data_IF_224927127659
#
_entry.id   IF_224927127659
#
_cell.length_a   1.000
_cell.length_b   1.000
_cell.length_c   1.000
_cell.angle_alpha   90.00
_cell.angle_beta   90.00
_cell.angle_gamma   90.00
#
_symmetry.space_group_name_H-M   'P 1'
#
loop_
_entity.id
_entity.type
_entity.pdbx_description
1 polymer ?
#
# COMPACT_ATOMS: atom_id res chain seq x y z
N UNK A 1 -13.41 -32.87 18.65
CA UNK A 1 -12.89 -32.15 17.30
C UNK A 1 -13.65 -31.03 18.29
N UNK A 2 -12.98 -30.20 18.51
CA UNK A 2 -13.19 -28.76 18.84
C UNK A 2 -12.65 -27.62 17.77
N UNK A 3 -13.48 -27.14 16.92
CA UNK A 3 -13.29 -26.22 15.95
C UNK A 3 -13.60 -24.71 16.67
N UNK A 4 -11.95 -24.69 16.85
CA UNK A 4 -11.03 -22.87 17.43
C UNK A 4 -11.69 -22.22 16.11
N UNK A 5 -12.78 -21.47 16.18
CA UNK A 5 -13.09 -20.38 14.96
C UNK A 5 -11.99 -19.30 14.94
N UNK A 6 -11.43 -18.85 13.84
CA UNK A 6 -10.70 -18.14 14.31
C UNK A 6 -10.81 -16.81 15.27
N UNK A 7 -9.67 -16.47 15.92
CA UNK A 7 -10.01 -15.10 16.14
C UNK A 7 -10.66 -14.27 15.88
N UNK A 8 -11.75 -13.36 16.43
CA UNK A 8 -12.73 -12.15 15.60
C UNK A 8 -11.72 -10.72 15.48
N UNK A 9 -10.12 -10.66 15.75
CA UNK A 9 -9.31 -9.99 15.28
C UNK A 9 -8.71 -10.60 13.65
N UNK A 10 -8.67 -11.39 13.45
CA UNK A 10 -8.53 -11.80 11.59
C UNK A 10 -9.58 -11.04 10.92
N UNK A 11 -10.54 -11.54 11.10
CA UNK A 11 -11.86 -11.40 10.77
C UNK A 11 -11.99 -9.41 10.26
N UNK A 12 -11.08 -8.38 10.76
CA UNK A 12 -11.41 -7.22 10.71
C UNK A 12 -10.52 -6.73 10.07
N UNK A 13 -8.78 -7.65 9.87
CA UNK A 13 -7.68 -7.02 9.45
C UNK A 13 -7.95 -7.27 8.02
N UNK A 14 -8.55 -8.11 7.35
CA UNK A 14 -8.34 -8.14 6.00
C UNK A 14 -8.89 -7.25 5.13
N UNK A 15 -10.15 -6.80 5.52
CA UNK A 15 -11.08 -5.46 4.33
C UNK A 15 -10.13 -4.20 4.90
N UNK A 16 -9.19 -4.02 5.95
CA UNK A 16 -8.72 -2.58 6.23
C UNK A 16 -7.67 -2.84 5.04
N UNK A 17 -7.16 -3.84 4.85
CA UNK A 17 -5.80 -3.75 3.68
C UNK A 17 -6.54 -2.88 2.25
N UNK A 18 -7.42 -3.47 2.25
CA UNK A 18 -8.21 -3.17 0.71
C UNK A 18 -8.43 -1.62 0.57
N UNK A 19 -8.34 -1.33 2.07
CA UNK A 19 -9.33 0.20 1.98
C UNK A 19 -8.25 1.31 1.11
N UNK A 20 -6.87 1.20 1.02
CA UNK A 20 -5.88 2.25 0.73
C UNK A 20 -6.75 2.22 -1.11
N UNK A 21 -6.61 0.79 -1.54
CA UNK A 21 -6.47 0.47 -2.81
C UNK A 21 -8.30 1.25 -3.71
N UNK A 22 -9.04 0.68 -2.71
CA UNK A 22 -10.55 1.13 -2.93
C UNK A 22 -10.62 2.81 -3.19
N UNK A 23 -10.21 3.31 -1.87
CA UNK A 23 -9.93 4.97 -2.02
C UNK A 23 -9.10 5.26 -3.09
N UNK A 24 -8.33 4.88 -3.43
CA UNK A 24 -6.85 5.20 -5.04
C UNK A 24 -7.94 5.56 -6.16
N UNK A 25 -9.05 3.99 -6.49
CA UNK A 25 -9.66 3.70 -7.59
C UNK A 25 -11.08 4.54 -7.19
N UNK A 26 -11.36 4.68 -5.93
CA UNK A 26 -12.27 5.71 -5.96
C UNK A 26 -12.50 7.22 -6.59
N UNK A 27 -10.76 7.87 -5.90
CA UNK A 27 -10.67 9.16 -6.27
C UNK A 27 -10.27 9.20 -7.86
N UNK A 28 -9.41 8.09 -8.15
CA UNK A 28 -9.27 7.98 -9.59
C UNK A 28 -10.76 8.54 -10.50
N UNK A 29 -11.39 7.73 -10.21
CA UNK A 29 -13.05 7.48 -11.21
C UNK A 29 -13.56 8.90 -10.62
N UNK A 30 -13.52 9.45 -9.68
CA UNK A 30 -13.80 11.09 -9.25
C UNK A 30 -13.17 12.42 -10.27
N UNK A 31 -12.08 12.01 -10.63
CA UNK A 31 -10.89 13.19 -11.22
C UNK A 31 -10.72 12.48 -12.31
N UNK A 32 -11.62 11.26 -12.89
CA UNK A 32 -11.42 11.39 -14.46
C UNK A 32 -11.33 11.98 -15.08
N UNK A 33 -12.65 13.27 -15.04
CA UNK A 33 -12.80 14.06 -16.31
C UNK A 33 -11.96 15.07 -15.97
N UNK A 34 -11.17 15.36 -14.78
CA UNK A 34 -10.61 17.14 -14.33
C UNK A 34 -9.10 16.95 -14.57
N UNK A 35 -8.75 18.16 -14.85
CA UNK A 35 -7.61 18.78 -15.04
C UNK A 35 -6.88 19.66 -13.91
N UNK A 36 -5.57 19.73 -13.92
CA UNK A 36 -5.10 20.11 -12.89
C UNK A 36 -3.60 20.78 -13.37
N UNK A 37 -3.21 21.83 -12.46
CA UNK A 37 -1.73 22.29 -12.63
C UNK A 37 -0.70 21.90 -12.67
N UNK A 38 0.10 22.30 -13.65
CA UNK A 38 1.47 21.30 -14.12
C UNK A 38 2.26 21.07 -12.64
N UNK A 39 2.16 22.42 -11.56
CA UNK A 39 2.91 22.65 -10.33
C UNK A 39 2.15 21.51 -9.57
N UNK A 40 0.80 20.77 -9.66
CA UNK A 40 0.59 19.26 -8.77
C UNK A 40 1.35 17.85 -9.37
N UNK A 41 1.54 18.30 -11.03
CA UNK A 41 2.39 16.96 -10.65
C UNK A 41 3.93 16.85 -10.55
N UNK A 42 4.26 18.33 -10.66
CA UNK A 42 5.61 18.39 -9.77
C UNK A 42 5.84 17.89 -8.43
N UNK A 43 5.00 18.43 -7.73
CA UNK A 43 5.10 18.16 -6.59
C UNK A 43 4.56 16.80 -6.02
N UNK A 44 3.35 16.18 -6.32
CA UNK A 44 3.31 14.74 -6.81
C UNK A 44 4.05 13.66 -7.31
N UNK A 45 5.01 14.13 -8.04
CA UNK A 45 6.21 13.31 -7.94
C UNK A 45 7.28 12.57 -7.32
N UNK A 46 7.87 13.74 -6.42
CA UNK A 46 8.12 14.27 -5.52
C UNK A 46 7.43 12.99 -4.26
N UNK A 47 6.61 13.26 -4.11
CA UNK A 47 5.83 12.45 -2.86
C UNK A 47 5.92 11.26 -3.15
N UNK A 48 5.14 10.70 -4.67
CA UNK A 48 5.12 9.33 -5.08
C UNK A 48 6.72 8.43 -5.18
N UNK A 49 7.65 9.39 -5.54
CA UNK A 49 9.37 9.18 -5.81
C UNK A 49 9.84 8.38 -4.28
N UNK A 50 9.84 9.59 -3.29
CA UNK A 50 9.50 9.60 -1.52
C UNK A 50 8.96 8.13 -1.07
N UNK A 51 7.81 7.92 -1.25
CA UNK A 51 7.26 6.64 -0.76
C UNK A 51 7.37 5.74 -1.56
N UNK A 52 7.77 5.75 -2.53
CA UNK A 52 8.57 4.45 -3.61
C UNK A 52 9.84 3.84 -3.15
N UNK A 53 10.87 4.81 -2.65
CA UNK A 53 11.96 4.81 -1.99
C UNK A 53 12.17 4.41 -0.57
N UNK A 54 10.88 5.12 0.17
CA UNK A 54 10.41 4.35 1.64
C UNK A 54 9.89 3.17 1.83
N UNK A 55 9.01 2.48 0.84
CA UNK A 55 9.02 1.08 0.38
C UNK A 55 9.91 0.67 0.58
N UNK A 56 10.47 0.57 -0.64
CA UNK A 56 11.80 -0.39 -0.86
C UNK A 56 12.87 -0.72 -0.18
N UNK A 57 13.20 0.30 0.96
CA UNK A 57 14.09 0.60 2.03
C UNK A 57 13.85 0.22 2.97
N UNK A 58 12.25 0.03 3.44
CA UNK A 58 11.69 -1.09 4.43
C UNK A 58 11.50 -2.51 4.41
N UNK A 59 12.12 -3.15 3.16
CA UNK A 59 12.64 -4.64 2.71
C UNK A 59 11.49 -5.35 2.68
N UNK A 60 10.03 -4.55 2.59
CA UNK A 60 9.14 -4.93 2.83
C UNK A 60 8.44 -6.22 1.63
N UNK A 61 9.22 -5.58 0.51
CA UNK A 61 9.17 -6.33 -0.94
C UNK A 61 10.19 -7.77 -0.85
N UNK A 62 10.81 -7.88 -0.23
CA UNK A 62 11.33 -8.99 -0.28
C UNK A 62 11.06 -10.14 0.97
N UNK A 63 10.11 -10.12 1.75
CA UNK A 63 9.09 -10.69 3.04
C UNK A 63 7.90 -11.16 2.04
N UNK A 64 7.42 -10.72 1.09
CA UNK A 64 6.60 -11.22 0.06
C UNK A 64 6.70 -12.50 0.34
N UNK A 65 7.36 -13.10 -0.02
CA UNK A 65 7.70 -14.87 -0.47
C UNK A 65 6.97 -15.30 0.50
N UNK A 66 7.35 -14.82 1.80
CA UNK A 66 6.30 -15.54 3.22
C UNK A 66 5.15 -15.49 3.53
N UNK A 67 4.38 -14.40 2.59
CA UNK A 67 3.47 -14.17 3.04
C UNK A 67 2.15 -14.98 2.11
N UNK A 68 3.15 -15.70 1.34
CA UNK A 68 1.91 -16.70 0.09
C UNK A 68 1.50 -18.00 0.98
N UNK A 69 2.31 -18.51 1.64
CA UNK A 69 2.00 -19.65 2.63
C UNK A 69 1.04 -19.65 3.86
N UNK A 70 0.53 -18.33 3.80
CA UNK A 70 -0.71 -17.88 4.94
C UNK A 70 -2.02 -18.09 4.24
N UNK A 71 -1.98 -18.81 3.31
CA UNK A 71 -3.35 -18.94 2.91
C UNK A 71 -4.33 -17.43 2.13
N UNK A 72 -5.52 -17.30 2.33
CA UNK A 72 -6.25 -16.49 1.83
C UNK A 72 -5.68 -14.88 2.67
N UNK A 73 -5.25 -14.82 3.83
CA UNK A 73 -4.63 -13.60 4.43
C UNK A 73 -3.39 -13.31 3.40
N UNK A 74 -2.52 -14.01 3.36
CA UNK A 74 -1.76 -13.51 2.72
C UNK A 74 -2.36 -12.77 1.10
N UNK A 75 -3.21 -13.81 0.45
CA UNK A 75 -3.35 -13.00 -0.99
C UNK A 75 -3.35 -11.83 -0.70
N UNK A 76 -4.45 -11.34 0.22
CA UNK A 76 -5.27 -9.92 -0.01
C UNK A 76 -3.90 -9.15 0.85
N UNK A 77 -2.95 -9.29 1.35
CA UNK A 77 -1.77 -8.72 1.74
C UNK A 77 -0.39 -8.32 0.56
N UNK A 78 -0.65 -9.51 -0.09
CA UNK A 78 0.12 -9.75 -1.71
C UNK A 78 -0.76 -8.83 -3.10
N UNK A 79 -2.18 -8.82 -2.90
CA UNK A 79 -3.03 -7.69 -3.64
C UNK A 79 -3.02 -6.23 -3.17
N UNK A 80 -2.73 -5.87 -2.23
CA UNK A 80 -2.83 -4.63 -1.85
C UNK A 80 -1.43 -4.27 -2.08
N UNK A 81 -0.14 -4.78 -1.65
CA UNK A 81 1.14 -4.44 -1.77
C UNK A 81 1.03 -4.22 -3.54
N UNK A 82 0.74 -5.43 -4.48
CA UNK A 82 1.14 -4.90 -5.90
C UNK A 82 0.58 -4.25 -6.34
N UNK A 83 -0.83 -3.63 -6.02
CA UNK A 83 -1.72 -2.70 -6.10
C UNK A 83 -1.20 -1.48 -5.85
N UNK A 84 -0.26 -1.21 -4.10
CA UNK A 84 -0.09 0.08 -4.16
C UNK A 84 1.61 0.32 -5.25
N UNK A 85 1.92 -0.65 -5.60
CA UNK A 85 3.56 -0.81 -6.40
C UNK A 85 2.77 -0.30 -7.92
N UNK A 86 2.27 -1.26 -8.15
CA UNK A 86 1.53 -0.70 -9.26
C UNK A 86 0.69 0.44 -10.01
N UNK A 87 0.23 1.34 -8.83
CA UNK A 87 -0.83 2.26 -8.70
C UNK A 87 0.33 3.37 -8.36
N UNK A 88 1.25 3.40 -7.68
CA UNK A 88 2.83 4.16 -7.45
C UNK A 88 3.77 4.05 -9.07
N UNK A 89 3.62 3.39 -9.33
CA UNK A 89 4.38 3.06 -10.91
C UNK A 89 3.69 4.14 -11.93
N UNK A 90 2.14 3.64 -12.04
CA UNK A 90 1.54 4.30 -13.07
C UNK A 90 1.27 5.59 -12.54
N UNK A 91 0.94 6.35 -11.43
CA UNK A 91 1.27 7.18 -10.90
C UNK A 91 2.82 8.54 -11.13
N UNK A 92 3.15 7.84 -11.39
CA UNK A 92 4.76 8.56 -11.12
C UNK A 92 4.64 8.62 -13.14
N UNK A 93 4.91 7.38 -13.71
CA UNK A 93 4.30 7.85 -15.24
C UNK A 93 3.61 8.56 -15.74
N UNK A 94 2.45 8.93 -15.02
CA UNK A 94 1.36 9.80 -15.63
C UNK A 94 2.01 11.39 -14.71
N UNK A 95 2.38 11.22 -13.79
CA UNK A 95 2.37 12.84 -13.72
C UNK A 95 4.05 12.75 -14.24
N UNK A 96 4.94 12.43 -14.58
CA UNK A 96 6.35 12.42 -16.21
C UNK A 96 5.94 12.85 -17.60
N UNK A 97 4.22 12.50 -17.33
CA UNK A 97 3.27 12.55 -18.83
C UNK A 97 3.19 14.33 -18.90
N UNK A 98 2.46 14.27 -17.83
CA UNK A 98 1.64 15.90 -18.00
C UNK A 98 2.93 16.93 -17.83
N UNK A 99 4.26 16.77 -16.83
CA UNK A 99 5.30 17.31 -17.15
C UNK A 99 6.13 17.62 -18.41
N UNK A 100 6.64 16.19 -18.79
CA UNK A 100 6.86 16.10 -20.39
C UNK A 100 6.19 17.34 -21.27
N UNK A 101 4.73 17.07 -21.30
CA UNK A 101 4.23 17.59 -22.36
C UNK A 101 3.47 18.82 -22.02
N UNK A 102 4.05 19.43 -20.69
CA UNK A 102 3.52 20.92 -20.01
C UNK A 102 1.94 21.40 -19.91
N UNK A 103 1.18 19.72 -20.12
CA UNK A 103 -0.59 20.15 -19.88
C UNK A 103 -0.61 18.40 -19.01
N UNK A 104 -1.84 19.03 -18.70
CA UNK A 104 -2.40 17.82 -17.84
C UNK A 104 -3.60 16.81 -19.16
N UNK A 105 -3.65 16.19 -19.54
CA UNK A 105 -4.59 15.23 -20.02
C UNK A 105 -5.59 14.49 -19.20
N UNK A 106 -6.65 13.80 -19.33
CA UNK A 106 -7.69 13.58 -18.81
C UNK A 106 -7.42 12.47 -17.82
N UNK A 107 -6.79 11.48 -18.06
CA UNK A 107 -6.20 10.39 -17.51
C UNK A 107 -4.92 10.88 -16.00
N UNK A 108 -4.35 11.78 -16.62
CA UNK A 108 -2.90 12.09 -15.76
C UNK A 108 -2.91 12.71 -14.16
N UNK A 109 -4.20 13.43 -14.22
CA UNK A 109 -4.76 13.86 -12.74
C UNK A 109 -5.65 12.67 -12.20
N UNK A 110 -6.03 11.50 -13.07
CA UNK A 110 -6.82 11.20 -11.90
C UNK A 110 -5.84 9.45 -11.53
N UNK A 111 -5.01 9.65 -12.25
CA UNK A 111 -4.13 7.93 -12.30
C UNK A 111 -3.22 8.68 -10.70
N UNK A 112 -2.64 10.17 -11.14
CA UNK A 112 -1.82 10.34 -10.20
C UNK A 112 -2.00 10.49 -9.08
N UNK A 113 -3.51 11.32 -8.84
CA UNK A 113 -4.14 11.46 -7.24
C UNK A 113 -4.74 10.36 -6.38
N UNK A 114 -5.21 9.29 -7.76
CA UNK A 114 -5.39 7.93 -7.16
C UNK A 114 -4.44 7.22 -6.34
N UNK A 115 -3.34 7.37 -6.95
CA UNK A 115 -1.94 6.61 -6.60
C UNK A 115 -1.60 7.28 -5.31
N UNK A 116 -1.59 8.47 -5.40
CA UNK A 116 -0.83 9.57 -3.95
C UNK A 116 -1.87 8.98 -3.05
N UNK A 117 -3.32 9.07 -2.90
CA UNK A 117 -4.63 8.93 -1.70
C UNK A 117 -4.34 7.25 -1.55
N UNK A 118 -3.87 6.35 -2.41
CA UNK A 118 -4.04 5.13 -2.34
C UNK A 118 -2.46 4.54 -1.54
N UNK A 119 -1.59 4.95 -1.92
CA UNK A 119 -0.15 5.10 -1.37
C UNK A 119 -0.18 5.80 0.19
N UNK A 120 -0.68 7.23 0.80
CA UNK A 120 -0.61 7.89 1.40
C UNK A 120 -1.45 6.61 2.67
N UNK A 121 -2.53 6.33 2.02
CA UNK A 121 -2.81 5.54 2.91
C UNK A 121 -2.35 4.08 3.10
N UNK A 122 -2.06 3.97 2.25
CA UNK A 122 -1.44 2.34 2.73
C UNK A 122 0.00 2.48 3.67
N UNK A 123 0.35 3.78 3.56
CA UNK A 123 1.48 3.82 4.97
C UNK A 123 1.12 4.03 6.13
N UNK A 124 0.00 4.78 5.84
CA UNK A 124 -0.99 5.14 7.59
C UNK A 124 -1.40 4.03 7.80
N UNK A 125 -2.00 3.31 7.07
CA UNK A 125 -2.84 1.86 8.13
C UNK A 125 -1.76 1.03 8.52
N UNK A 126 -0.47 0.88 7.49
CA UNK A 126 0.79 0.58 7.76
C UNK A 126 1.68 0.65 9.14
N UNK A 127 1.29 2.08 9.07
CA UNK A 127 2.40 3.33 10.19
C UNK A 127 1.13 2.14 12.19
N UNK A 128 -0.19 2.61 11.51
CA UNK A 128 -0.76 2.45 12.92
C UNK A 128 -1.35 0.73 13.49
N UNK A 129 -1.36 0.07 12.30
CA UNK A 129 -1.46 -1.31 12.49
C UNK A 129 -0.63 -2.36 12.42
N UNK A 130 0.62 -1.49 12.18
CA UNK A 130 1.61 -2.59 12.27
C UNK A 130 1.35 -3.67 10.85
N UNK A 131 2.26 -4.88 10.08
CA UNK A 131 1.87 -5.31 9.38
C UNK A 131 1.51 -6.84 10.11
N UNK A 132 0.61 -7.09 9.65
CA UNK A 132 0.62 -8.37 10.08
C UNK A 132 1.40 -9.71 10.10
N UNK A 133 1.20 -10.28 11.42
CA UNK A 133 1.97 -11.39 11.74
C UNK A 133 3.86 -11.17 12.41
N UNK A 134 4.00 -9.66 12.16
CA UNK A 134 5.76 -9.54 12.70
C UNK A 134 5.49 -9.08 13.54
N UNK A 135 4.39 -8.89 14.52
CA UNK A 135 4.52 -8.60 16.00
C UNK A 135 4.14 -10.16 16.76
N UNK A 136 3.75 -11.26 15.85
CA UNK A 136 3.58 -12.15 16.94
C UNK A 136 5.30 -13.33 16.30
N UNK A 137 5.92 -12.65 15.26
CA UNK A 137 7.46 -13.63 15.60
C UNK A 137 8.00 -12.70 16.59
N UNK A 138 8.18 -11.29 16.84
CA UNK A 138 8.84 -10.96 17.46
C UNK A 138 8.18 -11.45 19.18
N UNK A 139 6.95 -12.02 19.42
CA UNK A 139 6.67 -12.29 20.73
C UNK A 139 6.95 -13.64 20.51
N UNK A 140 6.90 -14.40 19.81
CA UNK A 140 7.49 -15.51 19.71
C UNK A 140 8.78 -15.96 19.71
N UNK A 141 9.55 -15.15 19.01
CA UNK A 141 11.36 -15.05 19.35
C UNK A 141 11.61 -14.54 20.85
N UNK A 142 10.79 -13.65 21.28
CA UNK A 142 11.10 -13.29 22.61
C UNK A 142 10.42 -14.38 23.86
N UNK A 143 9.44 -15.13 23.88
CA UNK A 143 9.32 -16.39 24.31
C UNK A 143 9.93 -17.20 24.24
N UNK A 144 10.85 -17.25 23.15
CA UNK A 144 11.93 -18.71 23.01
C UNK A 144 13.09 -18.31 23.37
N UNK A 145 13.76 -17.28 24.12
CA UNK A 145 15.24 -16.79 25.06
C UNK A 145 14.94 -17.55 26.78
N UNK A 146 15.71 -18.77 26.92
CA UNK A 146 15.53 -19.09 27.81
C UNK A 146 15.92 -18.26 28.53
N UNK A 147 14.96 -17.93 29.83
CA UNK A 147 16.13 -17.21 31.22
C UNK A 147 16.84 -17.80 31.15
N UNK A 148 18.34 -17.11 31.92
CA UNK A 148 19.69 -17.51 32.14
C UNK A 148 19.53 -17.87 33.86
N UNK A 149 19.82 -19.44 34.24
CA UNK A 149 19.73 -19.72 35.46
C UNK A 149 20.53 -19.05 35.97
#
# INVERSE_FOLDING_TARGET
MGGTSPPFRIRFRVPLTLIPLVAGVAVAAVLWNRQAKIEFFSAATHVLAIGAVGMALTGRFFRLGRHLDQGIAGTYVLINVLGVLVGTGLGLFFSFHALANGRSETPDLAVTAGALVSGILAFGVQALFGTPGVRDEEAAESAAVPEPD
#
